data_IF_605372763273
#
_entry.id   IF_605372763273
#
_cell.length_a   1.000
_cell.length_b   1.000
_cell.length_c   1.000
_cell.angle_alpha   90.00
_cell.angle_beta   90.00
_cell.angle_gamma   90.00
#
_symmetry.space_group_name_H-M   'P 1'
#
loop_
_entity.id
_entity.type
_entity.pdbx_description
1 polymer ?
#
# COMPACT_ATOMS: atom_id res chain seq x y z
N UNK A 1 -26.64 28.65 14.13
CA UNK A 1 -27.41 27.74 13.50
C UNK A 1 -26.10 27.12 12.51
N UNK A 2 -25.56 26.37 12.73
CA UNK A 2 -24.37 25.52 12.01
C UNK A 2 -23.97 24.32 12.58
N UNK A 3 -24.95 23.19 12.17
CA UNK A 3 -24.31 21.66 12.22
C UNK A 3 -25.30 20.70 11.76
N UNK A 4 -25.95 20.67 10.43
CA UNK A 4 -26.20 19.96 9.46
C UNK A 4 -24.99 18.74 8.98
N UNK A 5 -25.65 17.75 10.27
CA UNK A 5 -25.28 16.25 9.64
C UNK A 5 -24.71 15.69 8.14
N UNK A 6 -23.11 16.12 8.03
CA UNK A 6 -22.34 15.19 7.29
C UNK A 6 -22.57 14.18 7.26
N UNK A 7 -23.40 12.75 7.11
CA UNK A 7 -23.52 11.50 7.09
C UNK A 7 -21.96 11.26 7.18
N UNK A 8 -21.15 10.64 7.96
CA UNK A 8 -20.07 10.21 8.59
C UNK A 8 -19.79 8.95 7.06
N UNK A 9 -19.64 9.68 5.75
CA UNK A 9 -19.31 8.66 5.00
C UNK A 9 -17.99 7.63 5.53
N UNK A 10 -17.76 6.68 6.20
CA UNK A 10 -16.86 6.12 6.93
C UNK A 10 -16.00 5.67 5.04
N UNK A 11 -14.51 6.36 4.99
CA UNK A 11 -14.04 5.73 3.75
C UNK A 11 -13.93 4.25 3.98
N UNK A 12 -13.91 3.61 2.48
CA UNK A 12 -13.27 2.15 2.29
C UNK A 12 -12.35 1.58 2.66
N UNK A 13 -12.05 1.05 3.81
CA UNK A 13 -11.05 0.70 4.03
C UNK A 13 -9.87 0.13 3.17
N UNK A 14 -8.70 0.04 2.97
CA UNK A 14 -7.62 -0.68 2.18
C UNK A 14 -7.19 -1.42 2.69
N UNK A 15 -7.86 -2.95 2.51
CA UNK A 15 -7.52 -4.49 3.06
C UNK A 15 -6.57 -5.10 2.73
N UNK A 16 -5.89 -4.14 1.02
CA UNK A 16 -4.69 -5.03 1.02
C UNK A 16 -3.68 -4.95 1.27
N UNK A 17 -3.28 -2.97 1.73
CA UNK A 17 -2.46 -2.79 2.63
C UNK A 17 -1.66 -3.20 4.20
N UNK A 18 -3.15 -3.48 4.55
CA UNK A 18 -3.21 -4.24 5.77
C UNK A 18 -2.78 -5.65 5.69
N UNK A 19 -3.11 -6.44 4.91
CA UNK A 19 -3.58 -7.71 4.19
C UNK A 19 -1.74 -7.62 3.98
N UNK A 20 -1.17 -6.88 3.49
CA UNK A 20 0.50 -7.59 2.76
C UNK A 20 1.30 -7.29 3.97
N UNK A 21 1.09 -5.87 4.98
CA UNK A 21 1.68 -6.15 6.29
C UNK A 21 1.62 -7.18 7.10
N UNK A 22 0.82 -7.29 7.40
CA UNK A 22 -0.02 -9.05 7.73
C UNK A 22 0.70 -10.31 7.28
N UNK A 23 1.49 -10.64 6.86
CA UNK A 23 1.69 -11.31 5.34
C UNK A 23 3.36 -11.72 6.10
N UNK A 24 3.69 -10.43 6.47
CA UNK A 24 5.18 -10.15 7.14
C UNK A 24 5.01 -10.62 8.86
N UNK A 25 6.00 -11.43 9.22
CA UNK A 25 6.85 -11.15 10.67
C UNK A 25 6.81 -10.49 11.34
N UNK A 26 6.84 -10.06 12.16
CA UNK A 26 7.62 -8.98 13.21
C UNK A 26 9.22 -9.04 13.70
N UNK A 27 9.74 -8.67 12.96
CA UNK A 27 11.13 -8.20 13.66
C UNK A 27 11.56 -8.64 15.36
N UNK A 28 10.34 -7.79 16.16
CA UNK A 28 10.54 -7.63 17.23
C UNK A 28 9.74 -8.87 18.04
N UNK A 29 8.68 -9.24 17.63
CA UNK A 29 7.71 -9.98 18.50
C UNK A 29 7.36 -11.38 17.49
N UNK A 30 8.04 -12.40 18.14
CA UNK A 30 7.96 -13.96 17.61
C UNK A 30 6.36 -14.18 17.24
N UNK A 31 6.17 -14.87 16.50
CA UNK A 31 4.81 -15.08 16.13
C UNK A 31 3.95 -13.99 16.07
N UNK A 32 3.94 -12.72 15.70
CA UNK A 32 3.33 -12.24 15.60
C UNK A 32 3.76 -11.64 14.27
N UNK A 33 2.46 -10.92 13.57
CA UNK A 33 2.57 -9.99 12.14
C UNK A 33 3.42 -8.43 12.56
N UNK A 34 3.85 -8.16 11.47
CA UNK A 34 4.62 -6.77 11.57
C UNK A 34 4.09 -6.07 11.78
N UNK A 35 4.20 -4.92 12.78
CA UNK A 35 3.16 -4.08 13.41
C UNK A 35 2.80 -2.96 12.19
N UNK A 36 2.34 -1.67 12.91
CA UNK A 36 1.99 -0.51 12.34
C UNK A 36 3.45 0.12 12.65
N UNK A 37 4.21 0.08 13.51
CA UNK A 37 4.68 1.09 13.64
C UNK A 37 5.56 0.93 13.56
N UNK A 38 6.80 -0.72 13.77
CA UNK A 38 7.22 -1.71 12.48
C UNK A 38 7.38 -1.31 11.33
N UNK A 39 6.42 -0.96 10.77
CA UNK A 39 6.32 -0.70 9.17
C UNK A 39 6.92 0.36 8.99
N UNK A 40 6.18 1.79 9.60
CA UNK A 40 6.39 2.96 9.48
C UNK A 40 8.05 3.15 9.95
N UNK A 41 8.85 2.57 11.03
CA UNK A 41 10.37 2.18 11.19
C UNK A 41 11.03 1.89 9.44
N UNK A 42 10.69 0.81 9.66
CA UNK A 42 11.35 0.53 7.85
C UNK A 42 11.04 1.05 6.86
N UNK A 43 10.01 2.09 6.63
CA UNK A 43 9.96 2.83 5.41
C UNK A 43 10.88 3.65 5.97
N UNK A 44 11.10 3.90 6.92
CA UNK A 44 11.94 5.67 7.20
C UNK A 44 13.77 4.72 6.82
N UNK A 45 13.73 3.62 7.88
CA UNK A 45 14.97 2.75 7.48
C UNK A 45 15.00 3.12 6.15
N UNK A 46 14.04 2.34 5.01
CA UNK A 46 14.57 2.64 3.26
C UNK A 46 14.65 3.84 3.07
N UNK A 47 13.97 4.91 3.35
CA UNK A 47 14.08 6.39 2.91
C UNK A 47 15.20 6.96 3.06
N UNK A 48 15.92 6.80 4.93
CA UNK A 48 16.98 7.08 4.94
C UNK A 48 18.34 6.81 3.83
N UNK A 49 18.49 5.29 3.90
CA UNK A 49 18.91 4.71 2.73
C UNK A 49 19.46 4.85 1.64
N UNK A 50 18.30 5.40 1.00
CA UNK A 50 17.89 6.06 -0.53
C UNK A 50 18.07 7.32 -0.54
N UNK A 51 18.26 7.99 0.38
CA UNK A 51 18.98 9.26 0.74
C UNK A 51 17.46 10.08 -0.06
N UNK A 52 16.38 9.86 0.17
CA UNK A 52 15.07 10.31 0.02
C UNK A 52 14.32 11.22 0.93
N UNK A 53 14.58 12.66 0.31
CA UNK A 53 14.02 13.47 0.99
C UNK A 53 12.53 13.70 1.23
N UNK A 54 12.07 13.22 1.88
CA UNK A 54 10.26 12.96 2.62
C UNK A 54 10.30 12.96 4.40
N UNK A 55 9.39 13.78 4.73
CA UNK A 55 8.86 13.80 6.14
C UNK A 55 8.80 12.11 6.50
N UNK A 56 9.36 12.18 8.07
CA UNK A 56 9.14 10.75 8.87
C UNK A 56 7.57 10.40 8.51
N UNK A 57 7.85 8.65 8.34
CA UNK A 57 6.09 7.79 8.29
C UNK A 57 6.24 7.81 9.64
N UNK A 58 5.00 7.49 10.44
CA UNK A 58 4.63 7.22 11.81
C UNK A 58 3.62 6.44 11.16
N UNK A 59 2.96 5.48 12.78
CA UNK A 59 2.19 4.59 12.77
C UNK A 59 0.95 5.16 12.53
N UNK A 60 0.47 6.38 12.55
CA UNK A 60 -0.85 7.14 12.48
C UNK A 60 -0.83 7.73 10.81
N UNK A 61 -0.03 7.70 10.15
CA UNK A 61 0.13 7.73 8.99
C UNK A 61 -0.71 6.76 8.41
N UNK A 62 0.17 5.42 8.82
CA UNK A 62 -0.44 4.22 8.20
C UNK A 62 -1.44 3.65 8.32
N UNK A 63 -1.76 3.81 9.79
CA UNK A 63 -3.48 4.22 10.26
C UNK A 63 -4.02 4.74 8.95
N UNK A 64 -3.54 5.81 8.52
CA UNK A 64 -4.81 6.35 7.45
C UNK A 64 -4.99 5.97 6.35
N UNK A 65 -3.30 5.26 5.94
CA UNK A 65 -3.26 4.32 4.55
C UNK A 65 -4.24 3.70 4.10
N UNK A 66 -4.25 2.34 6.11
CA UNK A 66 -5.03 1.20 6.08
C UNK A 66 -6.69 1.72 6.11
N UNK A 67 -7.12 2.79 6.46
CA UNK A 67 -8.28 2.99 7.05
C UNK A 67 -8.99 3.82 5.71
N UNK A 68 -8.39 4.19 4.27
CA UNK A 68 -8.32 4.48 3.09
C UNK A 68 -8.51 6.30 3.18
N UNK A 69 -8.44 7.02 4.60
CA UNK A 69 -8.39 8.38 4.83
C UNK A 69 -7.45 8.50 3.99
N UNK A 70 -5.95 8.16 3.72
CA UNK A 70 -5.52 8.51 2.76
C UNK A 70 -5.44 7.53 1.87
N UNK A 71 -6.47 7.63 0.69
CA UNK A 71 -5.62 6.38 -0.68
C UNK A 71 -4.66 6.63 -1.34
N UNK A 72 -4.22 8.11 -1.63
CA UNK A 72 -2.97 8.00 -2.71
C UNK A 72 -2.00 9.15 -1.81
N UNK A 73 -0.94 8.09 -1.05
CA UNK A 73 0.51 8.64 -0.61
C UNK A 73 1.47 9.59 -1.12
N UNK A 74 2.31 10.34 -0.83
CA UNK A 74 3.26 10.72 -1.56
C UNK A 74 4.06 9.48 -2.36
N UNK A 75 4.86 9.98 -3.52
CA UNK A 75 5.71 9.20 -4.49
C UNK A 75 6.73 8.41 -3.75
N UNK A 76 7.38 9.11 -2.76
CA UNK A 76 8.70 8.57 -1.87
C UNK A 76 8.05 7.20 -1.15
N UNK A 77 7.01 7.67 -0.06
CA UNK A 77 6.24 6.62 0.34
C UNK A 77 5.77 5.83 -0.08
N UNK A 78 4.90 5.66 -1.27
CA UNK A 78 4.58 4.67 -1.98
C UNK A 78 5.48 3.54 -2.83
N UNK A 79 6.80 4.50 -3.25
CA UNK A 79 8.02 3.38 -3.47
C UNK A 79 8.94 2.74 -2.65
N UNK A 80 8.99 3.09 -1.13
CA UNK A 80 9.48 2.47 0.07
C UNK A 80 7.95 1.70 0.43
N UNK A 81 7.23 1.60 0.26
CA UNK A 81 6.01 0.51 0.64
C UNK A 81 6.26 -0.86 -0.41
N UNK A 82 6.52 -0.31 -1.43
CA UNK A 82 6.49 -1.19 -2.58
C UNK A 82 7.68 -2.07 -2.28
N UNK A 83 9.12 -1.28 -1.80
CA UNK A 83 9.94 -2.09 -1.59
C UNK A 83 10.17 -2.59 -0.72
N UNK A 84 9.61 -2.10 0.71
CA UNK A 84 9.82 -2.79 2.33
C UNK A 84 8.97 -4.43 2.24
N UNK A 85 7.14 -4.14 1.87
CA UNK A 85 6.53 -5.00 1.89
C UNK A 85 6.59 -6.05 0.74
N UNK A 86 7.26 -5.71 -0.15
CA UNK A 86 7.92 -7.07 -1.24
C UNK A 86 7.09 -6.97 -2.56
N UNK A 87 6.02 -5.62 -2.82
CA UNK A 87 5.10 -6.10 -3.95
C UNK A 87 5.42 -4.56 -5.28
N UNK A 88 5.15 -5.35 -6.16
CA UNK A 88 5.85 -4.43 -7.03
C UNK A 88 4.78 -3.26 -7.61
N UNK A 89 3.56 -3.62 -7.45
CA UNK A 89 2.89 -2.55 -7.69
C UNK A 89 2.29 -1.85 -6.90
N UNK A 90 1.62 0.07 -7.21
CA UNK A 90 0.91 0.74 -6.07
C UNK A 90 -0.48 -0.03 -5.72
N UNK A 91 -1.33 -0.26 -7.08
CA UNK A 91 -2.64 -1.40 -7.02
C UNK A 91 -2.69 -2.80 -6.05
N UNK A 92 -1.13 -3.08 -6.19
CA UNK A 92 -1.80 -4.57 -5.56
C UNK A 92 -1.31 -3.91 -3.95
N UNK A 93 -0.98 -2.78 -3.60
CA UNK A 93 -1.23 -2.05 -2.08
C UNK A 93 -2.50 -1.33 -1.96
N UNK A 94 -3.51 -1.56 -3.01
CA UNK A 94 -4.62 -0.57 -2.98
C UNK A 94 -4.85 0.87 -3.06
N UNK A 95 -3.58 1.10 -4.01
CA UNK A 95 -3.35 2.65 -3.76
C UNK A 95 -4.03 2.80 -5.12
N UNK A 96 -4.82 4.30 -5.36
CA UNK A 96 -5.52 4.05 -6.33
C UNK A 96 -5.29 6.14 -6.33
N UNK A 97 -4.92 6.71 -7.44
CA UNK A 97 -5.34 8.32 -7.82
C UNK A 97 -7.27 7.77 -7.53
N UNK A 98 -7.47 8.34 -6.33
CA UNK A 98 -9.06 8.87 -6.40
C UNK A 98 -9.39 9.60 -7.82
N UNK A 99 -10.22 8.30 -8.50
CA UNK A 99 -10.83 8.94 -9.43
C UNK A 99 -11.72 9.70 -9.48
N UNK A 100 -11.92 10.97 -9.52
CA UNK A 100 -13.26 11.75 -9.72
C UNK A 100 -14.29 10.81 -10.12
N UNK A 101 -15.09 10.17 -9.40
CA UNK A 101 -16.28 9.19 -9.98
C UNK A 101 -16.95 10.25 -10.98
N UNK A 102 -16.87 10.59 -12.75
CA UNK A 102 -17.87 10.93 -13.07
C UNK A 102 -19.24 10.34 -12.18
N UNK A 103 -20.06 10.70 -11.59
CA UNK A 103 -21.06 10.45 -11.32
C UNK A 103 -21.88 10.32 -12.65
N UNK A 104 -21.77 8.80 -12.79
CA UNK A 104 -22.37 8.08 -14.35
C UNK A 104 -23.66 8.15 -13.61
N UNK A 105 -24.75 9.36 -14.52
CA UNK A 105 -26.09 9.35 -14.69
C UNK A 105 -26.40 7.75 -14.90
N UNK A 106 -27.42 7.22 -13.99
CA UNK A 106 -27.53 5.54 -14.48
C UNK A 106 -28.45 6.12 -15.47
N UNK A 107 -28.42 5.80 -16.90
CA UNK A 107 -29.28 5.48 -17.90
C UNK A 107 -29.57 4.69 -18.27
N UNK A 108 -30.61 3.83 -18.23
CA UNK A 108 -31.07 2.80 -18.86
C UNK A 108 -30.20 1.29 -19.03
N UNK A 109 -30.33 0.28 -18.24
CA UNK A 109 -29.83 -0.58 -18.28
C UNK A 109 -30.66 -1.34 -19.86
N UNK A 110 -29.94 -1.78 -19.92
CA UNK A 110 -30.14 -3.08 -21.11
C UNK A 110 -29.08 -4.16 -20.64
N UNK A 111 -28.91 -5.45 -20.91
CA UNK A 111 -28.32 -6.57 -20.66
C UNK A 111 -27.67 -6.75 -22.14
N UNK A 112 -26.38 -7.39 -21.93
CA UNK A 112 -25.15 -7.78 -22.78
C UNK A 112 -25.83 -8.32 -23.61
N UNK A 113 -24.89 -8.73 -25.23
CA UNK A 113 -24.23 -10.03 -25.31
C UNK A 113 -22.65 -10.55 -24.91
N UNK A 114 -22.64 -11.39 -24.29
CA UNK A 114 -21.21 -12.38 -24.13
C UNK A 114 -20.54 -12.43 -25.47
N UNK A 115 -19.16 -11.89 -25.41
CA UNK A 115 -18.01 -12.35 -26.63
C UNK A 115 -16.86 -13.09 -25.61
N UNK A 116 -16.39 -14.04 -25.23
CA UNK A 116 -15.09 -14.60 -25.25
C UNK A 116 -14.38 -14.17 -26.19
N UNK A 117 -13.22 -13.81 -26.10
CA UNK A 117 -11.85 -14.71 -27.12
C UNK A 117 -10.35 -14.45 -26.78
N UNK A 118 -10.22 -15.30 -25.97
CA UNK A 118 -8.74 -15.52 -25.73
C UNK A 118 -7.77 -14.47 -26.34
N UNK A 119 -6.53 -14.12 -25.76
CA UNK A 119 -5.18 -13.40 -25.89
C UNK A 119 -4.34 -13.95 -24.99
N UNK A 120 -3.95 -14.77 -24.64
CA UNK A 120 -2.08 -15.33 -25.23
C UNK A 120 -1.15 -14.36 -25.33
N UNK A 121 -0.10 -14.33 -24.13
CA UNK A 121 0.83 -14.26 -24.06
C UNK A 121 1.91 -12.93 -24.52
N UNK A 122 2.50 -12.59 -23.65
CA UNK A 122 4.01 -12.27 -23.87
C UNK A 122 5.19 -12.40 -22.35
N UNK A 123 5.38 -13.37 -22.27
CA UNK A 123 7.16 -13.36 -21.80
C UNK A 123 7.83 -12.40 -22.40
N UNK A 124 8.21 -11.23 -21.52
CA UNK A 124 9.50 -10.76 -21.62
C UNK A 124 10.07 -11.15 -20.30
N UNK A 125 10.82 -12.33 -20.50
CA UNK A 125 12.31 -12.08 -20.06
C UNK A 125 13.27 -10.53 -19.55
N UNK A 126 14.17 -10.51 -19.08
CA UNK A 126 15.55 -10.21 -18.70
C UNK A 126 15.32 -9.61 -17.57
N UNK A 127 17.16 -9.98 -16.89
CA UNK A 127 17.06 -10.22 -15.89
C UNK A 127 17.99 -9.02 -15.04
N UNK A 128 18.49 -9.34 -13.65
CA UNK A 128 19.19 -8.46 -12.40
C UNK A 128 18.33 -7.17 -11.99
N UNK A 129 17.82 -7.05 -10.43
CA UNK A 129 19.25 -6.64 -10.08
C UNK A 129 19.02 -7.17 -8.59
N UNK A 130 19.56 -7.85 -7.81
CA UNK A 130 20.22 -7.57 -6.42
C UNK A 130 18.85 -8.89 -5.31
N UNK A 131 19.95 -9.70 -5.08
CA UNK A 131 19.76 -10.03 -4.00
C UNK A 131 19.89 -9.26 -2.88
N UNK A 132 19.26 -8.35 -2.14
CA UNK A 132 19.34 -7.98 -0.79
C UNK A 132 18.18 -8.63 0.26
N UNK A 133 19.24 -10.31 0.77
CA UNK A 133 18.92 -11.06 1.76
C UNK A 133 19.42 -9.67 2.83
N UNK A 134 18.14 -9.06 3.05
CA UNK A 134 18.24 -8.28 4.66
C UNK A 134 17.82 -9.24 5.55
N UNK A 135 18.87 -9.69 6.18
CA UNK A 135 19.30 -10.12 7.24
C UNK A 135 18.80 -9.13 8.64
N UNK A 136 17.55 -9.57 8.69
CA UNK A 136 17.10 -8.84 10.21
C UNK A 136 18.12 -9.72 11.35
N UNK A 137 19.75 -9.04 11.55
CA UNK A 137 20.14 -9.63 12.52
C UNK A 137 20.06 -8.35 13.58
N UNK A 138 19.75 -8.83 14.86
CA UNK A 138 19.96 -7.95 16.47
C UNK A 138 21.78 -8.52 16.85
N UNK A 139 22.13 -6.59 16.62
CA UNK A 139 23.01 -6.55 17.20
C UNK A 139 22.68 -4.87 18.02
N UNK A 140 22.36 -5.76 19.79
CA UNK A 140 22.02 -4.93 20.52
C UNK A 140 23.58 -5.33 20.78
N UNK A 141 24.61 -4.27 21.10
CA UNK A 141 26.09 -4.44 21.85
C UNK A 141 26.27 -3.28 22.32
N UNK A 142 25.93 -3.21 23.94
CA UNK A 142 26.33 -2.33 25.17
C UNK A 142 25.90 -0.98 24.65
#
# INVERSE_FOLDING_TARGET
MKEVWKAAVNPVPNNLLSDARKRLPSPNQPNRALSRQELAEALNVYMLRRDLTAPSVDLRSIGKYERGVNRWPRPLVREAMRSVLKVETDEALGFHRGDRTPTTPVIGSEPAPLLSSHHAARFCMLPLQNELVLVIDRRRMR
#
